data_IF_582987489465
#
_entry.id   IF_582987489465
#
_cell.length_a   1.000
_cell.length_b   1.000
_cell.length_c   1.000
_cell.angle_alpha   90.00
_cell.angle_beta   90.00
_cell.angle_gamma   90.00
#
_symmetry.space_group_name_H-M   'P 1'
#
loop_
_entity.id
_entity.type
_entity.pdbx_description
1 polymer ?
#
# COMPACT_ATOMS: atom_id res chain seq x y z
N UNK A 1 7.00 -17.37 -2.31
CA UNK A 1 7.28 -16.88 -1.01
C UNK A 1 8.85 -16.21 -1.19
N UNK A 2 9.13 -14.87 -1.09
CA UNK A 2 10.50 -14.26 -0.80
C UNK A 2 11.30 -14.42 0.49
N UNK A 3 12.60 -15.15 0.49
CA UNK A 3 13.14 -15.00 1.86
C UNK A 3 14.57 -14.08 1.77
N UNK A 4 14.57 -13.02 2.45
CA UNK A 4 16.04 -12.33 2.85
C UNK A 4 16.15 -11.99 3.93
N UNK A 5 17.16 -11.40 4.34
CA UNK A 5 17.76 -11.03 5.19
C UNK A 5 17.18 -9.38 5.68
N UNK A 6 17.53 -9.43 6.69
CA UNK A 6 16.70 -7.80 7.29
C UNK A 6 17.05 -6.82 7.17
N UNK A 7 17.97 -6.68 6.45
CA UNK A 7 18.99 -5.49 5.59
C UNK A 7 18.38 -5.00 4.40
N UNK A 8 17.53 -5.83 3.64
CA UNK A 8 17.27 -5.57 2.43
C UNK A 8 16.61 -4.56 2.34
N UNK A 9 16.89 -3.38 1.30
CA UNK A 9 16.12 -2.16 0.93
C UNK A 9 14.84 -2.32 0.37
N UNK A 10 13.52 -1.78 1.21
CA UNK A 10 12.05 -2.40 0.55
C UNK A 10 12.46 -2.17 -1.08
N UNK A 11 12.36 -0.89 -1.66
CA UNK A 11 12.85 -0.32 -3.36
C UNK A 11 13.24 -1.68 -3.81
N UNK A 12 15.00 -1.99 -3.49
CA UNK A 12 15.63 -2.81 -3.78
C UNK A 12 14.60 -4.56 -3.73
N UNK A 13 13.81 -4.80 -3.03
CA UNK A 13 13.34 -5.92 -3.19
C UNK A 13 12.03 -5.86 -3.90
N UNK A 14 11.45 -4.45 -4.32
CA UNK A 14 9.97 -4.78 -4.93
C UNK A 14 10.94 -4.62 -6.45
N UNK A 15 11.84 -4.11 -7.07
CA UNK A 15 12.41 -4.33 -8.29
C UNK A 15 12.86 -5.68 -8.42
N UNK A 16 13.60 -6.29 -7.27
CA UNK A 16 14.17 -7.63 -7.66
C UNK A 16 12.60 -8.66 -7.90
N UNK A 17 11.85 -8.41 -7.69
CA UNK A 17 10.05 -9.16 -7.44
C UNK A 17 9.51 -9.16 -8.75
N UNK A 18 10.21 -7.59 -9.41
CA UNK A 18 9.28 -6.85 -10.88
C UNK A 18 9.83 -8.71 -11.91
N UNK A 19 11.19 -8.65 -11.76
CA UNK A 19 11.59 -9.28 -12.91
C UNK A 19 10.65 -11.37 -13.11
N UNK A 20 9.81 -11.11 -12.13
CA UNK A 20 9.26 -12.25 -11.91
C UNK A 20 7.97 -11.62 -11.68
N UNK A 21 7.51 -10.99 -12.24
CA UNK A 21 5.83 -10.47 -12.75
C UNK A 21 5.46 -10.46 -10.92
N UNK A 22 5.96 -10.17 -9.68
CA UNK A 22 5.93 -10.54 -8.59
C UNK A 22 6.15 -8.52 -8.35
N UNK A 23 5.40 -8.02 -6.59
CA UNK A 23 5.92 -7.36 -5.88
C UNK A 23 5.54 -7.18 -4.50
N UNK A 24 6.27 -6.44 -3.82
CA UNK A 24 6.61 -6.36 -2.50
C UNK A 24 4.29 -6.42 -1.53
N UNK A 25 4.48 -7.04 -0.73
CA UNK A 25 3.13 -6.43 -0.05
C UNK A 25 2.52 -5.35 0.52
N UNK A 26 3.46 -4.68 0.66
CA UNK A 26 3.59 -3.18 1.06
C UNK A 26 4.26 -2.26 0.32
N UNK A 27 3.96 -0.54 0.93
CA UNK A 27 5.06 0.37 -0.05
C UNK A 27 4.48 1.46 0.61
N UNK A 28 5.70 2.23 1.05
CA UNK A 28 5.57 3.28 1.79
C UNK A 28 6.47 4.76 1.20
N UNK A 29 6.51 5.59 1.48
CA UNK A 29 6.95 6.92 0.80
C UNK A 29 8.70 7.14 1.07
N UNK A 30 9.00 6.09 2.14
CA UNK A 30 10.08 5.58 2.60
C UNK A 30 11.05 4.62 1.88
N UNK A 31 10.51 4.05 0.73
CA UNK A 31 10.90 2.78 0.31
C UNK A 31 12.48 2.71 -0.33
N UNK A 32 13.13 3.62 -0.58
CA UNK A 32 14.34 3.87 -0.98
C UNK A 32 15.43 3.93 -0.13
N UNK A 33 15.17 3.88 1.40
CA UNK A 33 15.73 3.71 2.65
C UNK A 33 15.52 2.96 3.49
N UNK A 34 14.34 2.37 3.75
CA UNK A 34 13.59 1.77 4.83
C UNK A 34 13.97 -0.02 4.36
N UNK A 35 14.29 -0.67 5.43
CA UNK A 35 15.09 -1.84 5.63
C UNK A 35 13.75 -2.77 5.93
N UNK A 36 13.49 -3.91 5.46
CA UNK A 36 12.41 -5.18 5.31
C UNK A 36 12.36 -5.84 6.99
N UNK A 37 13.39 -5.70 7.76
CA UNK A 37 13.68 -5.67 8.84
C UNK A 37 13.33 -4.61 10.00
N UNK A 38 13.08 -3.42 9.45
CA UNK A 38 12.69 -2.19 10.16
C UNK A 38 10.99 -2.17 9.80
N UNK A 39 10.73 -2.46 9.06
CA UNK A 39 9.03 -2.36 8.34
C UNK A 39 8.63 -3.81 9.13
N UNK A 40 9.38 -4.73 9.28
CA UNK A 40 8.14 -5.94 10.28
C UNK A 40 8.19 -5.19 11.70
N UNK A 41 9.66 -4.68 12.24
CA UNK A 41 9.45 -4.30 13.52
C UNK A 41 8.79 -3.26 14.41
N UNK A 42 8.28 -2.80 13.11
CA UNK A 42 7.55 -1.29 13.09
C UNK A 42 5.82 -2.13 12.71
N UNK A 43 5.89 -3.12 12.25
CA UNK A 43 4.64 -3.12 12.04
C UNK A 43 4.27 -2.34 10.57
N UNK A 44 4.91 -1.61 9.94
CA UNK A 44 4.69 -1.08 8.69
C UNK A 44 3.77 -1.34 7.93
N UNK A 45 2.66 -0.13 7.77
CA UNK A 45 1.23 -0.49 6.73
C UNK A 45 1.60 0.18 5.39
N UNK A 46 1.57 1.19 5.53
CA UNK A 46 1.73 2.38 3.86
C UNK A 46 0.40 2.13 2.83
N UNK A 47 0.82 2.22 1.76
CA UNK A 47 -0.64 2.96 0.97
C UNK A 47 -1.03 1.65 0.22
N UNK A 48 -0.40 0.13 0.31
CA UNK A 48 -1.43 -0.98 -0.15
C UNK A 48 -2.21 -1.35 0.93
N UNK A 49 -1.66 -1.04 2.47
CA UNK A 49 -2.16 -2.17 3.54
C UNK A 49 -3.80 -2.44 2.89
N UNK A 50 -4.71 -1.63 2.29
CA UNK A 50 -6.13 -1.69 2.32
C UNK A 50 -6.54 -3.45 1.40
N UNK A 51 -5.15 -3.64 0.47
CA UNK A 51 -5.56 -4.78 -0.37
C UNK A 51 -4.57 -5.93 -0.16
N UNK A 52 -3.69 -5.72 0.39
CA UNK A 52 -2.71 -6.74 0.73
C UNK A 52 -2.35 -7.29 2.65
N UNK A 53 -3.21 -6.21 3.42
CA UNK A 53 -3.58 -6.42 4.76
C UNK A 53 -2.03 -6.12 5.53
N UNK A 54 -1.75 -6.18 6.87
CA UNK A 54 -0.89 -5.94 7.44
C UNK A 54 0.30 -7.21 7.01
N UNK A 55 1.37 -6.79 7.97
CA UNK A 55 2.72 -7.30 8.23
C UNK A 55 2.64 -8.89 8.42
N UNK A 56 1.69 -9.01 9.59
CA UNK A 56 1.06 -10.25 10.72
C UNK A 56 0.61 -11.33 9.67
N UNK A 57 -0.24 -10.80 8.47
CA UNK A 57 -0.97 -11.82 7.61
C UNK A 57 0.17 -11.75 6.14
N UNK A 58 1.28 -11.24 5.72
CA UNK A 58 2.10 -10.80 4.80
C UNK A 58 3.32 -12.06 5.46
N UNK A 59 3.93 -11.61 6.10
CA UNK A 59 5.26 -12.64 6.92
C UNK A 59 4.65 -13.92 6.86
N UNK A 60 5.24 -14.84 6.74
CA UNK A 60 5.33 -16.27 6.23
C UNK A 60 6.11 -16.51 7.70
N UNK A 61 7.28 -16.16 7.76
CA UNK A 61 8.32 -16.85 8.63
C UNK A 61 9.47 -15.47 9.28
N UNK A 62 10.27 -16.16 9.93
CA UNK A 62 10.95 -14.93 10.89
C UNK A 62 11.98 -15.89 11.69
N UNK A 63 13.51 -14.92 11.04
CA UNK A 63 14.91 -15.02 12.25
C UNK A 63 14.65 -14.37 12.67
N UNK A 64 14.95 -14.46 14.40
CA UNK A 64 15.35 -13.52 15.19
C UNK A 64 16.40 -13.85 16.01
N UNK A 65 17.17 -12.99 16.98
CA UNK A 65 18.17 -12.66 17.59
C UNK A 65 17.92 -12.39 18.78
N UNK A 66 17.38 -13.01 19.72
CA UNK A 66 16.90 -12.37 21.30
C UNK A 66 17.84 -12.11 22.04
N UNK A 67 18.18 -11.16 23.24
CA UNK A 67 19.59 -10.66 23.93
C UNK A 67 20.00 -11.23 24.54
N UNK A 68 19.81 -12.57 24.76
CA UNK A 68 20.91 -13.88 25.52
C UNK A 68 21.46 -14.23 24.16
N UNK A 69 21.64 -13.95 23.24
CA UNK A 69 22.19 -13.86 21.87
C UNK A 69 21.52 -15.67 21.33
N UNK A 70 20.52 -16.05 21.54
CA UNK A 70 19.49 -17.16 21.26
C UNK A 70 19.23 -16.63 19.90
N UNK A 71 19.02 -17.67 19.05
CA UNK A 71 18.08 -17.38 17.71
C UNK A 71 16.94 -18.07 18.33
N UNK A 72 16.08 -17.85 17.75
CA UNK A 72 14.48 -18.10 17.70
C UNK A 72 14.24 -18.50 16.38
N UNK A 73 14.45 -19.42 15.45
CA UNK A 73 14.24 -19.60 14.32
C UNK A 73 12.71 -20.64 13.92
N UNK A 74 11.76 -19.08 13.43
CA UNK A 74 10.30 -19.49 12.77
C UNK A 74 10.74 -19.19 11.39
N UNK A 75 11.65 -19.40 10.96
CA UNK A 75 11.54 -19.60 9.35
C UNK A 75 10.94 -20.81 9.09
N UNK A 76 9.74 -20.29 7.59
CA UNK A 76 8.86 -21.01 7.32
C UNK A 76 8.44 -20.19 5.53
N UNK A 77 7.85 -21.42 4.51
CA UNK A 77 7.69 -20.35 3.16
C UNK A 77 6.19 -21.00 3.38
N UNK A 78 5.67 -21.79 4.39
CA UNK A 78 4.00 -22.34 4.12
C UNK A 78 3.28 -21.39 4.24
N UNK A 79 2.26 -21.07 3.46
CA UNK A 79 0.76 -20.56 3.61
C UNK A 79 0.29 -20.66 4.87
N UNK A 80 -0.10 -21.99 5.19
CA UNK A 80 -0.77 -22.61 6.24
C UNK A 80 -0.07 -23.40 7.17
N UNK A 81 0.14 -23.01 8.35
CA UNK A 81 1.07 -24.38 9.28
C UNK A 81 0.67 -23.32 11.01
N UNK A 82 0.14 -24.51 11.41
CA UNK A 82 -0.62 -24.75 12.69
C UNK A 82 -0.29 -25.65 13.91
N UNK A 83 1.36 -25.52 13.41
CA UNK A 83 2.05 -26.19 14.59
C UNK A 83 2.19 -26.07 16.19
N UNK A 84 1.52 -25.11 16.60
CA UNK A 84 1.75 -24.24 17.88
C UNK A 84 1.60 -23.02 17.62
N UNK A 85 2.21 -22.39 18.44
CA UNK A 85 1.84 -20.62 18.51
C UNK A 85 3.11 -19.84 17.46
N UNK A 86 2.32 -18.56 16.93
CA UNK A 86 2.52 -17.98 15.83
C UNK A 86 3.79 -17.41 16.36
N UNK A 87 5.20 -17.90 17.12
CA UNK A 87 5.57 -16.74 17.62
C UNK A 87 6.84 -16.24 17.17
N UNK A 88 6.60 -15.83 15.80
CA UNK A 88 7.06 -14.76 14.48
C UNK A 88 6.09 -13.93 14.76
N UNK A 89 4.69 -13.66 14.78
CA UNK A 89 4.18 -12.48 15.39
C UNK A 89 4.62 -11.48 16.99
N UNK A 90 4.92 -12.43 17.69
CA UNK A 90 5.46 -11.09 18.83
C UNK A 90 7.06 -10.60 18.17
N UNK A 91 7.79 -10.71 17.20
CA UNK A 91 8.45 -9.91 16.71
C UNK A 91 7.81 -8.57 16.10
N UNK A 92 7.17 -9.22 14.96
CA UNK A 92 6.22 -8.05 14.06
C UNK A 92 5.54 -6.80 15.17
N UNK A 93 6.08 -5.71 15.30
CA UNK A 93 5.67 -4.84 15.51
C UNK A 93 6.10 -4.39 17.22
N UNK A 94 7.19 -4.99 17.55
CA UNK A 94 8.02 -5.21 18.87
C UNK A 94 9.09 -4.15 18.77
N UNK A 95 9.11 -3.50 17.51
CA UNK A 95 10.46 -2.31 17.96
C UNK A 95 11.52 -2.83 18.12
N UNK A 96 11.86 -3.90 17.91
CA UNK A 96 13.11 -4.71 18.65
C UNK A 96 13.61 -5.08 19.83
N UNK A 97 12.17 -4.61 20.77
CA UNK A 97 12.03 -4.43 22.43
C UNK A 97 12.62 -6.14 22.28
N UNK A 98 12.41 -7.35 21.53
CA UNK A 98 11.87 -8.51 22.15
C UNK A 98 13.13 -9.31 21.64
N UNK A 99 14.08 -8.82 20.68
CA UNK A 99 15.08 -9.50 19.46
C UNK A 99 14.97 -9.03 18.29
N UNK A 100 16.31 -8.95 17.64
CA UNK A 100 16.78 -8.62 16.34
C UNK A 100 16.50 -9.42 15.47
N UNK A 101 15.34 -8.79 14.55
CA UNK A 101 15.46 -9.71 13.63
C UNK A 101 16.28 -9.82 12.63
N UNK A 102 16.53 -10.89 11.75
CA UNK A 102 17.64 -11.27 10.92
C UNK A 102 17.33 -11.70 9.56
N UNK A 103 16.06 -12.56 9.51
CA UNK A 103 15.74 -12.83 8.14
C UNK A 103 14.02 -13.16 8.19
N UNK A 104 13.55 -12.61 6.90
CA UNK A 104 12.34 -12.58 6.73
C UNK A 104 11.92 -13.80 5.71
N UNK A 105 10.91 -14.85 6.02
CA UNK A 105 10.30 -15.06 4.60
C UNK A 105 9.29 -14.33 4.17
N UNK A 106 8.55 -13.93 3.02
CA UNK A 106 7.38 -13.01 3.12
C UNK A 106 6.86 -13.59 2.25
N UNK A 107 5.07 -13.39 1.54
CA UNK A 107 4.49 -13.85 0.70
C UNK A 107 4.40 -12.32 -0.15
N UNK A 108 4.67 -12.44 -1.13
CA UNK A 108 4.51 -11.69 -2.81
C UNK A 108 2.86 -12.19 -3.64
N UNK A 109 2.28 -10.87 -3.69
CA UNK A 109 1.49 -10.77 -4.17
C UNK A 109 2.11 -10.46 -5.61
N UNK A 110 1.42 -11.12 -6.86
CA UNK A 110 1.72 -10.78 -8.44
C UNK A 110 1.21 -9.58 -8.61
N UNK A 111 2.18 -8.69 -9.56
CA UNK A 111 2.15 -7.97 -9.88
C UNK A 111 0.73 -7.67 -10.68
N UNK A 112 0.43 -6.49 -10.37
CA UNK A 112 -0.86 -6.17 -11.24
C UNK A 112 -0.53 -5.70 -12.91
N UNK A 113 -1.93 -6.20 -13.87
CA UNK A 113 -1.55 -5.89 -14.77
C UNK A 113 -2.62 -4.81 -15.71
N UNK A 114 -2.54 -3.82 -15.13
CA UNK A 114 -3.56 -3.09 -14.96
C UNK A 114 -3.79 -2.01 -13.29
N UNK A 115 -3.32 -1.08 -13.75
CA UNK A 115 -3.21 0.03 -12.11
C UNK A 115 -3.73 1.20 -12.92
N UNK A 116 -4.51 1.63 -12.54
CA UNK A 116 -5.42 2.85 -12.80
C UNK A 116 -5.29 3.78 -11.29
N UNK A 117 -5.53 5.35 -11.82
CA UNK A 117 -5.67 6.01 -10.19
C UNK A 117 -6.69 7.31 -10.68
N UNK A 118 -7.29 7.38 -9.85
CA UNK A 118 -8.29 9.03 -9.64
C UNK A 118 -7.49 9.94 -8.81
N UNK A 119 -7.68 11.30 -9.39
CA UNK A 119 -7.41 11.83 -8.07
C UNK A 119 -8.43 13.29 -8.14
N UNK A 120 -9.07 12.91 -7.16
CA UNK A 120 -10.29 13.81 -6.88
C UNK A 120 -10.47 14.98 -5.97
N UNK A 121 -11.20 15.85 -6.57
CA UNK A 121 -11.50 17.51 -5.59
C UNK A 121 -12.86 17.45 -4.58
N UNK A 122 -12.64 17.47 -3.72
CA UNK A 122 -14.04 17.61 -2.83
C UNK A 122 -14.01 18.45 -2.00
N UNK A 123 -15.33 19.18 -1.56
CA UNK A 123 -15.65 20.27 -0.58
C UNK A 123 -15.72 20.02 1.22
N UNK A 124 -16.06 19.22 1.06
CA UNK A 124 -16.40 18.90 2.49
C UNK A 124 -15.93 17.00 3.14
N UNK A 125 -15.55 16.98 4.57
CA UNK A 125 -15.44 15.45 4.62
C UNK A 125 -16.53 14.79 4.85
N UNK A 126 -17.94 15.21 4.60
CA UNK A 126 -18.74 14.12 4.71
C UNK A 126 -18.88 13.41 3.23
N UNK A 127 -18.68 14.01 2.20
CA UNK A 127 -17.87 13.75 0.91
C UNK A 127 -17.07 12.88 0.77
N UNK A 128 -16.05 12.74 1.36
CA UNK A 128 -15.02 12.25 1.67
C UNK A 128 -15.06 10.55 1.70
N UNK A 129 -15.94 10.79 3.01
CA UNK A 129 -16.42 9.66 3.64
C UNK A 129 -17.86 8.34 3.08
N UNK A 130 -18.19 9.82 2.20
CA UNK A 130 -19.33 9.03 1.48
C UNK A 130 -18.78 8.25 0.05
N UNK A 131 -17.78 8.99 -0.25
CA UNK A 131 -17.25 8.11 -2.28
C UNK A 131 -16.36 7.51 -1.43
N UNK A 132 -15.52 7.55 -0.35
CA UNK A 132 -14.70 6.04 0.29
C UNK A 132 -15.80 4.55 0.57
N UNK A 133 -16.99 5.06 1.01
CA UNK A 133 -17.89 4.11 0.92
C UNK A 133 -18.50 3.78 -0.61
N UNK A 134 -18.96 4.32 -1.38
CA UNK A 134 -19.01 3.81 -2.58
C UNK A 134 -18.04 3.50 -3.24
N UNK A 135 -16.68 3.93 -3.54
CA UNK A 135 -15.70 3.47 -3.91
C UNK A 135 -15.08 1.70 -3.45
N UNK A 136 -15.46 1.36 -2.17
CA UNK A 136 -15.52 0.27 -1.86
C UNK A 136 -16.52 -0.82 -2.24
N UNK A 137 -17.81 -0.12 -2.52
CA UNK A 137 -18.83 -0.90 -3.05
C UNK A 137 -18.86 -1.37 -4.32
N UNK A 138 -18.37 0.01 -5.10
CA UNK A 138 -18.00 -0.17 -6.97
C UNK A 138 -17.00 -0.80 -7.30
N UNK A 139 -15.55 -0.29 -6.50
CA UNK A 139 -14.55 -1.02 -6.80
C UNK A 139 -13.88 -2.37 -6.09
N UNK A 140 -14.97 -2.71 -5.40
CA UNK A 140 -14.72 -3.81 -4.51
C UNK A 140 -12.90 -4.53 -4.64
N UNK A 141 -12.93 -5.56 -5.30
CA UNK A 141 -11.65 -5.89 -5.20
C UNK A 141 -10.30 -5.89 -5.97
N UNK A 142 -10.66 -4.30 -7.36
CA UNK A 142 -9.74 -3.69 -7.87
C UNK A 142 -9.06 -2.69 -6.31
N UNK A 143 -9.93 -1.95 -6.03
CA UNK A 143 -9.64 -1.06 -5.03
C UNK A 143 -8.03 -1.57 -4.19
N UNK A 144 -7.21 -0.93 -4.45
CA UNK A 144 -5.93 -0.73 -4.11
C UNK A 144 -5.38 0.00 -3.13
N UNK A 145 -5.84 1.46 -3.44
CA UNK A 145 -5.57 2.32 -2.24
C UNK A 145 -6.30 3.76 -2.56
N UNK A 146 -6.49 3.85 -1.07
CA UNK A 146 -7.62 5.60 -0.69
C UNK A 146 -7.42 6.02 0.36
N UNK A 147 -6.79 6.90 -0.30
CA UNK A 147 -5.56 8.29 0.55
C UNK A 147 -6.55 9.37 0.50
N UNK A 148 -6.15 10.43 1.50
CA UNK A 148 -6.95 11.71 1.38
C UNK A 148 -6.14 12.75 2.20
N UNK A 149 -5.76 13.78 1.53
CA UNK A 149 -5.27 14.87 1.81
C UNK A 149 -6.24 16.46 1.83
N UNK A 150 -5.89 17.57 2.73
CA UNK A 150 -6.76 18.63 2.92
C UNK A 150 -5.94 19.56 1.98
N UNK A 151 -6.02 20.76 1.84
CA UNK A 151 -6.06 21.86 1.13
C UNK A 151 -4.52 22.57 2.14
N UNK A 152 -4.52 22.09 3.11
CA UNK A 152 -3.04 22.74 3.47
C UNK A 152 -1.97 21.81 3.34
N UNK A 153 -2.59 20.62 3.45
CA UNK A 153 -1.37 19.25 3.25
C UNK A 153 -0.76 19.59 1.42
N UNK A 154 -2.32 20.10 0.55
CA UNK A 154 -1.87 19.80 -1.11
C UNK A 154 -0.87 21.96 -1.31
N UNK A 155 -0.92 22.68 -0.15
CA UNK A 155 -0.27 23.82 -0.54
C UNK A 155 0.64 23.40 -0.10
N UNK A 156 1.14 22.63 0.75
CA UNK A 156 2.81 22.26 1.15
C UNK A 156 3.17 21.92 -0.31
N UNK A 157 2.88 20.86 -0.50
CA UNK A 157 3.39 20.17 -2.01
C UNK A 157 3.26 20.77 -2.49
N UNK A 158 2.46 22.22 -3.21
CA UNK A 158 2.49 22.66 -4.43
C UNK A 158 3.90 24.17 -3.84
N UNK A 159 3.54 24.21 -2.90
CA UNK A 159 4.13 26.07 -2.58
C UNK A 159 5.57 25.58 -2.45
N UNK A 160 5.73 24.86 -1.51
CA UNK A 160 7.28 24.41 -1.11
C UNK A 160 8.03 23.31 -1.70
N UNK A 161 7.08 22.51 -2.25
CA UNK A 161 7.89 21.31 -3.21
C UNK A 161 8.11 21.27 -4.39
N UNK A 162 7.10 22.36 -4.82
CA UNK A 162 6.91 22.85 -6.21
C UNK A 162 6.38 21.96 -6.80
N UNK A 163 5.62 21.02 -6.60
CA UNK A 163 4.48 20.04 -7.46
C UNK A 163 3.51 21.02 -8.11
N UNK A 164 2.85 20.51 -8.89
CA UNK A 164 1.76 20.85 -9.65
C UNK A 164 0.04 20.18 -9.29
N UNK A 165 -0.74 20.97 -8.85
CA UNK A 165 -1.90 20.48 -8.65
C UNK A 165 -2.91 20.10 -10.28
N UNK A 166 -3.06 18.75 -10.41
CA UNK A 166 -3.25 18.29 -11.52
C UNK A 166 -4.54 18.90 -11.37
N UNK A 167 -5.70 19.48 -10.76
CA UNK A 167 -7.08 19.65 -10.84
C UNK A 167 -6.91 21.35 -11.22
N UNK A 168 -5.74 22.06 -11.46
CA UNK A 168 -5.55 23.34 -12.01
C UNK A 168 -6.87 24.05 -10.63
N UNK A 169 -7.47 23.98 -9.97
CA UNK A 169 -8.59 24.27 -9.25
C UNK A 169 -8.11 24.04 -7.84
N UNK A 170 -8.29 24.75 -6.60
CA UNK A 170 -8.05 24.23 -5.35
C UNK A 170 -9.60 23.31 -4.49
N UNK A 171 -9.50 22.95 -3.94
CA UNK A 171 -10.48 22.33 -3.36
C UNK A 171 -10.32 22.13 -1.52
N UNK A 172 -11.14 21.81 -0.70
CA UNK A 172 -10.85 21.81 0.71
C UNK A 172 -10.20 20.48 0.69
N UNK A 173 -10.90 19.37 0.29
CA UNK A 173 -9.94 18.26 0.49
C UNK A 173 -10.07 17.65 -1.12
N UNK A 174 -8.90 16.74 -0.61
CA UNK A 174 -8.85 15.71 -2.45
C UNK A 174 -8.71 14.06 -1.57
N UNK A 175 -8.56 13.52 -3.04
CA UNK A 175 -8.51 12.21 -2.65
C UNK A 175 -7.83 11.41 -3.97
N UNK A 176 -6.73 10.48 -3.42
CA UNK A 176 -5.77 9.59 -4.34
C UNK A 176 -6.41 8.06 -4.40
N UNK A 177 -7.10 7.58 -5.30
CA UNK A 177 -7.89 6.30 -5.86
C UNK A 177 -7.02 5.33 -6.35
N UNK A 178 -6.52 4.58 -5.88
CA UNK A 178 -5.78 3.60 -6.90
C UNK A 178 -7.20 2.44 -7.04
N UNK A 179 -6.47 2.08 -8.23
CA UNK A 179 -7.02 0.50 -8.54
C UNK A 179 -5.83 -0.69 -9.11
N UNK A 180 -5.80 -1.82 -8.47
CA UNK A 180 -4.94 -2.92 -9.48
C UNK A 180 -6.03 -4.25 -9.68
N UNK A 181 -5.96 -4.25 -10.95
CA UNK A 181 -6.46 -5.40 -11.37
C UNK A 181 -5.77 -6.33 -12.30
N UNK A 182 -6.31 -6.90 -13.45
CA UNK A 182 -5.96 -7.76 -14.12
C UNK A 182 -6.28 -7.83 -15.57
N UNK A 183 -7.00 -7.40 -15.86
CA UNK A 183 -7.67 -6.54 -17.30
C UNK A 183 -8.31 -5.14 -16.94
N UNK A 184 -7.10 -4.14 -18.03
CA UNK A 184 -7.03 -2.75 -17.91
C UNK A 184 -8.34 -2.57 -18.68
N UNK A 185 -9.23 -2.88 -19.05
CA UNK A 185 -10.58 -2.48 -19.94
C UNK A 185 -11.67 -2.72 -18.70
N UNK A 186 -11.62 -3.63 -18.36
CA UNK A 186 -12.67 -3.52 -17.10
C UNK A 186 -12.38 -2.92 -15.70
N UNK A 187 -11.66 -2.77 -15.39
CA UNK A 187 -10.88 -1.75 -14.86
C UNK A 187 -10.82 -0.45 -15.01
N UNK A 188 -10.82 0.13 -15.81
CA UNK A 188 -10.82 1.55 -16.44
C UNK A 188 -12.78 1.76 -16.28
N UNK A 189 -13.38 0.43 -17.20
CA UNK A 189 -14.90 1.02 -17.16
C UNK A 189 -15.34 1.19 -15.74
N UNK A 190 -15.16 0.06 -14.98
CA UNK A 190 -15.14 0.30 -13.28
C UNK A 190 -14.99 1.95 -12.77
N UNK A 191 -13.88 2.26 -13.03
CA UNK A 191 -12.92 3.33 -12.01
C UNK A 191 -14.02 4.51 -12.97
N UNK A 192 -14.42 4.87 -14.03
CA UNK A 192 -15.02 5.94 -14.69
C UNK A 192 -16.56 5.50 -14.37
N UNK A 193 -16.68 4.59 -14.23
CA UNK A 193 -18.67 4.43 -13.97
C UNK A 193 -18.48 4.88 -12.43
N UNK A 194 -17.72 4.51 -11.30
CA UNK A 194 -17.91 5.30 -10.14
C UNK A 194 -17.67 6.41 -10.03
N UNK A 195 -16.36 6.81 -11.06
CA UNK A 195 -16.37 8.51 -10.56
C UNK A 195 -17.27 9.42 -11.39
N UNK A 196 -17.87 8.81 -12.71
CA UNK A 196 -19.28 9.18 -13.30
C UNK A 196 -20.39 9.49 -12.05
N UNK A 197 -20.48 8.15 -11.54
CA UNK A 197 -21.70 8.40 -10.53
C UNK A 197 -21.52 9.18 -9.25
N UNK A 198 -20.46 9.14 -8.36
CA UNK A 198 -20.15 10.43 -7.82
C UNK A 198 -19.70 12.14 -7.78
N UNK A 199 -19.52 11.99 -9.19
CA UNK A 199 -20.53 13.25 -9.12
C UNK A 199 -21.40 13.39 -9.88
N UNK A 200 -22.42 12.86 -10.30
CA UNK A 200 -23.63 12.82 -10.49
C UNK A 200 -24.29 13.06 -9.37
N UNK A 201 -23.79 12.26 -7.93
CA UNK A 201 -24.36 12.36 -6.73
C UNK A 201 -23.91 13.57 -6.09
N UNK A 202 -23.23 14.49 -6.58
CA UNK A 202 -22.51 15.78 -6.35
C UNK A 202 -21.37 15.71 -5.66
N UNK A 203 -20.87 14.37 -4.78
CA UNK A 203 -19.77 14.37 -3.63
C UNK A 203 -18.17 14.68 -4.63
N UNK A 204 -18.46 14.87 -5.67
CA UNK A 204 -16.75 14.69 -6.29
C UNK A 204 -17.52 16.11 -7.31
N UNK A 205 -16.50 16.83 -7.08
CA UNK A 205 -16.39 18.37 -8.07
C UNK A 205 -16.04 18.10 -8.95
N UNK A 206 -14.62 18.14 -9.16
CA UNK A 206 -13.39 18.22 -10.30
C UNK A 206 -12.73 16.56 -9.78
N UNK A 207 -12.35 15.78 -11.37
CA UNK A 207 -11.40 14.62 -11.39
C UNK A 207 -10.31 14.61 -12.36
N UNK A 208 -9.44 14.22 -11.94
CA UNK A 208 -8.43 12.85 -13.35
C UNK A 208 -8.32 11.85 -12.92
N UNK A 209 -8.07 11.24 -14.25
CA UNK A 209 -8.17 9.74 -14.06
C UNK A 209 -7.34 9.75 -14.95
N UNK A 210 -6.19 8.32 -14.79
CA UNK A 210 -4.92 7.78 -15.73
C UNK A 210 -4.73 6.58 -15.50
N UNK A 211 -4.45 5.94 -16.52
CA UNK A 211 -4.22 4.37 -16.57
C UNK A 211 -2.34 4.44 -16.75
N UNK A 212 -2.02 5.19 -17.42
CA UNK A 212 -0.44 5.48 -17.48
C UNK A 212 0.23 5.48 -16.48
N UNK A 213 1.10 4.56 -16.25
CA UNK A 213 2.21 4.50 -15.26
C UNK A 213 3.12 5.42 -15.15
N UNK A 214 3.38 6.51 -16.05
CA UNK A 214 4.27 7.44 -17.14
C UNK A 214 3.83 8.73 -16.12
N UNK A 215 2.68 8.89 -15.80
CA UNK A 215 2.17 10.05 -15.08
C UNK A 215 1.11 9.87 -14.21
N UNK A 216 1.64 8.46 -13.05
CA UNK A 216 1.59 8.47 -12.23
C UNK A 216 2.84 8.69 -10.97
N UNK A 217 3.59 9.35 -11.59
CA UNK A 217 5.16 9.84 -10.53
C UNK A 217 5.05 11.36 -11.02
#
# INVERSE_FOLDING_TARGET
ALVCEAGCVLETLDQHLDQYGMMMPLDLGAKGSCLIGGNISTNAGGLRLLRYGNLHGAVLGLEAVMANGQIVDCMSTIKKDNTGYHLKNLFIGSEGTLGIVTKVAIQCPTRPKAVNLAFLGLDDFDSVLKTYLLAKKELAEILSSCEMMDDQSMGISVDMIGLKNPLGERHKFYMVIETSGSNQIHDEEKLTSFVERAMGDGLIKDGTLTGDPTKMQ
#
